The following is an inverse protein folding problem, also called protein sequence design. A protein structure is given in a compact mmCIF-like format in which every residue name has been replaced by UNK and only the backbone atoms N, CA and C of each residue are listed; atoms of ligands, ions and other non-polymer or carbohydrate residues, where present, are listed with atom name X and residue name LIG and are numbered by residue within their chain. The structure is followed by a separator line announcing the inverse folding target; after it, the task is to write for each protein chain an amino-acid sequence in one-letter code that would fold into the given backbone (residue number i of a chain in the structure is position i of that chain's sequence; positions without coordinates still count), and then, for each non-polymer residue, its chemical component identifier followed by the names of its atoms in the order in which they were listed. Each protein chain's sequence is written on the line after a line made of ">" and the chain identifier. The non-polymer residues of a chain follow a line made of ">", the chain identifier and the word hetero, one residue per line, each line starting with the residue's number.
data_IF_764255064689
#
_entry.id   IF_764255064689
#
_cell.length_a   1.000
_cell.length_b   1.000
_cell.length_c   1.000
_cell.angle_alpha   90.00
_cell.angle_beta   90.00
_cell.angle_gamma   90.00
#
_symmetry.space_group_name_H-M   'P 1'
#
loop_
_entity.id
_entity.type
_entity.pdbx_description
1 polymer ?
#
# COMPACT_ATOMS: atom_id res chain seq x y z
N UNK A 1 36.36 21.48 1.93
CA UNK A 1 36.61 22.82 1.98
C UNK A 1 37.40 23.13 3.48
N UNK A 2 38.64 22.80 3.56
CA UNK A 2 39.53 23.08 4.87
C UNK A 2 39.45 24.49 5.22
N UNK A 3 38.62 24.97 6.44
CA UNK A 3 38.89 26.04 6.34
C UNK A 3 40.07 25.84 7.85
N UNK A 4 40.45 27.13 7.36
CA UNK A 4 41.93 28.00 8.37
C UNK A 4 41.76 27.72 9.50
N UNK A 5 43.09 27.52 10.40
CA UNK A 5 43.07 28.39 11.95
C UNK A 5 42.81 29.28 12.37
N UNK A 6 42.55 29.88 12.76
CA UNK A 6 42.36 31.32 13.98
C UNK A 6 43.26 31.48 15.04
N UNK A 7 44.22 32.55 15.04
CA UNK A 7 45.15 32.67 15.58
C UNK A 7 44.88 32.43 17.33
N UNK A 8 46.10 32.00 18.29
CA UNK A 8 46.23 32.37 19.59
C UNK A 8 46.76 33.70 19.82
N UNK A 9 45.56 34.16 20.71
CA UNK A 9 46.55 35.56 21.22
C UNK A 9 47.71 35.45 21.91
N UNK A 10 48.97 35.88 21.84
CA UNK A 10 49.71 35.89 22.97
C UNK A 10 49.43 36.93 24.02
N UNK A 11 49.54 35.86 25.07
CA UNK A 11 50.73 36.79 26.06
C UNK A 11 50.09 38.28 26.75
N UNK A 12 50.10 38.53 28.60
CA UNK A 12 49.75 39.01 29.18
C UNK A 12 50.41 40.49 29.07
N UNK A 13 49.81 41.74 28.49
CA UNK A 13 49.78 43.22 29.48
C UNK A 13 49.31 43.96 28.56
N UNK A 14 47.93 44.55 29.10
CA UNK A 14 47.76 46.15 28.54
C UNK A 14 46.17 46.53 29.89
N UNK A 15 47.22 46.81 30.66
CA UNK A 15 45.51 47.85 31.82
C UNK A 15 44.62 48.34 30.78
N UNK A 16 43.18 48.22 30.94
CA UNK A 16 42.43 48.97 30.65
C UNK A 16 41.47 49.16 31.52
N UNK A 17 41.80 50.81 32.34
CA UNK A 17 41.26 51.28 32.88
C UNK A 17 40.44 52.51 32.09
N UNK A 18 39.41 52.37 31.55
CA UNK A 18 38.03 53.54 31.69
C UNK A 18 36.78 53.42 31.42
N UNK A 19 35.97 54.08 32.36
CA UNK A 19 34.64 54.18 32.81
C UNK A 19 33.88 54.92 32.12
N UNK A 20 32.32 54.72 31.68
CA UNK A 20 31.41 55.63 31.79
C UNK A 20 30.11 55.31 30.73
N UNK A 21 29.09 54.83 30.94
CA UNK A 21 27.87 55.25 31.71
C UNK A 21 27.10 53.96 31.69
N UNK A 22 25.82 54.92 32.42
CA UNK A 22 24.40 53.78 33.00
C UNK A 22 25.08 52.75 34.05
N UNK A 23 25.28 53.09 35.14
CA UNK A 23 24.38 51.92 35.88
C UNK A 23 24.00 50.53 36.28
N UNK A 24 25.15 49.88 35.39
CA UNK A 24 25.64 48.78 35.91
C UNK A 24 26.14 48.75 37.09
N UNK A 25 25.83 47.89 38.19
CA UNK A 25 26.39 47.01 39.46
C UNK A 25 27.73 46.68 38.76
N UNK A 26 28.88 47.07 39.52
CA UNK A 26 29.94 46.18 39.32
C UNK A 26 30.31 45.64 40.36
N UNK A 27 29.34 44.13 40.13
CA UNK A 27 30.61 43.17 40.76
C UNK A 27 31.57 42.98 41.33
N UNK A 28 32.09 43.85 42.02
CA UNK A 28 33.03 43.24 42.84
C UNK A 28 33.67 42.16 42.97
N UNK A 29 34.03 41.31 42.41
CA UNK A 29 34.84 39.82 42.98
C UNK A 29 35.51 40.01 44.04
N UNK A 30 35.31 40.04 45.35
CA UNK A 30 35.95 39.77 46.41
C UNK A 30 36.40 38.66 46.27
N UNK A 31 37.95 38.94 46.41
CA UNK A 31 39.57 38.09 46.35
C UNK A 31 39.16 36.84 46.99
N UNK A 32 39.06 35.70 46.43
CA UNK A 32 39.72 34.49 46.96
C UNK A 32 40.83 34.10 45.91
N UNK A 33 42.13 33.96 46.65
CA UNK A 33 43.31 33.82 46.32
C UNK A 33 43.44 32.29 45.13
N UNK A 34 42.70 32.15 44.38
CA UNK A 34 42.80 31.53 43.42
C UNK A 34 43.47 31.71 42.18
N UNK A 35 44.53 30.56 41.91
CA UNK A 35 46.04 31.13 41.06
C UNK A 35 45.42 30.63 40.13
N UNK A 36 46.29 31.91 38.67
CA UNK A 36 45.76 31.48 37.09
C UNK A 36 45.54 29.86 36.89
N UNK A 37 46.28 28.95 37.20
CA UNK A 37 46.13 27.56 36.96
C UNK A 37 44.87 26.71 37.43
N UNK A 38 44.34 26.95 38.88
CA UNK A 38 42.99 26.64 39.26
C UNK A 38 42.10 27.48 38.28
N UNK A 39 42.29 28.71 38.11
CA UNK A 39 41.30 29.18 36.95
C UNK A 39 40.78 28.59 35.53
N UNK A 40 41.68 27.93 35.26
CA UNK A 40 42.19 27.12 33.49
C UNK A 40 41.51 25.81 34.46
N UNK A 41 41.99 25.22 35.27
CA UNK A 41 41.76 23.79 35.50
C UNK A 41 40.08 23.78 35.73
N UNK A 42 39.16 24.76 36.65
CA UNK A 42 38.11 24.67 36.46
C UNK A 42 37.51 24.96 35.61
N UNK A 43 38.12 25.95 34.52
CA UNK A 43 37.24 26.27 33.36
C UNK A 43 37.16 25.28 32.40
N UNK A 44 38.22 24.56 32.28
CA UNK A 44 38.72 23.14 31.04
C UNK A 44 38.07 21.93 31.92
N UNK A 45 37.73 21.22 33.26
CA UNK A 45 36.45 20.58 33.91
C UNK A 45 35.20 20.76 33.59
N UNK A 46 34.68 22.12 33.59
CA UNK A 46 32.87 22.90 33.37
C UNK A 46 33.16 22.18 31.84
N UNK A 47 33.96 22.95 30.96
CA UNK A 47 34.11 22.69 29.51
C UNK A 47 33.38 21.36 29.19
N UNK A 48 35.17 20.48 29.31
CA UNK A 48 34.68 19.25 29.45
C UNK A 48 33.37 18.66 29.67
N UNK A 49 32.78 18.56 30.99
CA UNK A 49 31.62 18.08 31.39
C UNK A 49 30.60 18.56 30.79
N UNK A 50 30.63 19.89 30.12
CA UNK A 50 29.51 20.26 29.11
C UNK A 50 29.45 20.15 28.15
N UNK A 51 30.68 19.47 27.32
CA UNK A 51 31.16 18.66 26.07
C UNK A 51 30.47 17.45 26.40
N UNK A 52 30.71 16.63 27.21
CA UNK A 52 30.33 15.39 27.46
C UNK A 52 28.70 15.31 27.74
N UNK A 53 28.53 16.65 28.48
CA UNK A 53 26.65 16.29 28.47
C UNK A 53 25.86 16.31 26.96
N UNK A 54 26.55 17.37 26.56
CA UNK A 54 26.10 17.39 24.93
C UNK A 54 26.37 16.69 24.09
N UNK A 55 27.44 15.79 24.45
CA UNK A 55 27.33 14.77 23.76
C UNK A 55 26.52 13.39 23.31
N UNK A 56 26.51 12.90 25.53
CA UNK A 56 25.48 11.90 25.79
C UNK A 56 24.21 12.29 24.86
N UNK A 57 23.61 13.33 24.99
CA UNK A 57 22.30 13.79 24.60
C UNK A 57 22.20 13.46 23.65
N UNK A 58 23.17 14.14 22.17
CA UNK A 58 23.65 13.81 21.02
C UNK A 58 22.88 12.01 20.87
N UNK A 59 23.83 11.25 21.63
CA UNK A 59 23.80 10.28 21.26
C UNK A 59 22.75 9.24 21.57
N UNK A 60 21.91 9.35 22.95
CA UNK A 60 20.36 9.59 23.62
C UNK A 60 19.44 9.93 21.89
N UNK A 61 19.53 11.25 21.57
CA UNK A 61 18.62 11.42 20.12
C UNK A 61 18.76 10.45 19.08
N UNK A 62 20.22 10.00 19.10
CA UNK A 62 20.83 9.20 17.62
C UNK A 62 19.82 7.95 17.79
N UNK A 63 20.02 7.00 18.79
CA UNK A 63 19.72 6.21 19.32
C UNK A 63 18.08 5.95 19.42
N UNK A 64 17.13 7.29 20.11
CA UNK A 64 15.82 7.15 19.83
C UNK A 64 15.46 7.26 18.60
N UNK A 65 15.81 7.89 17.34
CA UNK A 65 15.89 7.96 16.06
C UNK A 65 16.09 6.79 15.25
N UNK A 66 16.68 5.96 15.89
CA UNK A 66 17.01 4.55 15.56
C UNK A 66 16.01 3.49 15.41
N UNK A 67 15.71 3.74 17.12
CA UNK A 67 14.65 2.80 17.29
C UNK A 67 13.14 3.22 16.38
N UNK A 68 13.50 3.95 16.60
CA UNK A 68 11.83 5.00 15.90
C UNK A 68 11.77 3.96 14.68
N UNK A 69 13.07 3.98 13.56
CA UNK A 69 13.09 3.73 12.72
C UNK A 69 12.96 2.38 11.99
N UNK A 70 13.34 1.44 13.70
CA UNK A 70 13.66 0.06 13.47
C UNK A 70 11.72 -0.71 13.59
N UNK A 71 11.00 0.27 14.87
CA UNK A 71 9.41 0.08 14.97
C UNK A 71 8.58 0.70 13.59
N UNK A 72 8.89 1.59 12.90
CA UNK A 72 8.35 1.79 11.74
C UNK A 72 8.16 0.38 10.85
N UNK A 73 9.47 -0.01 10.37
CA UNK A 73 10.15 -0.99 9.26
C UNK A 73 9.25 -2.39 10.18
N UNK A 74 9.29 -2.64 11.54
CA UNK A 74 8.41 -3.73 12.27
C UNK A 74 6.87 -3.56 11.64
N UNK A 75 6.60 -2.45 11.70
CA UNK A 75 4.79 -2.16 11.39
C UNK A 75 4.59 -2.24 10.06
N UNK A 76 5.42 -1.86 8.84
CA UNK A 76 5.31 -1.69 7.57
C UNK A 76 5.54 -3.56 7.15
N UNK A 77 6.54 -4.25 8.01
CA UNK A 77 6.50 -5.64 7.88
C UNK A 77 5.36 -6.23 8.06
N UNK A 78 4.69 -6.02 9.31
CA UNK A 78 3.36 -6.32 9.79
C UNK A 78 2.27 -6.22 9.18
N UNK A 79 1.63 -4.92 8.34
CA UNK A 79 1.12 -4.59 7.41
C UNK A 79 0.46 -5.44 6.03
N UNK A 80 2.46 -5.61 5.50
CA UNK A 80 2.50 -6.64 4.62
C UNK A 80 1.94 -7.64 4.49
N UNK A 81 2.33 -8.41 6.00
CA UNK A 81 2.05 -9.73 6.04
C UNK A 81 0.37 -9.96 6.22
N UNK A 82 -0.74 -8.74 7.21
CA UNK A 82 -2.01 -8.77 6.87
C UNK A 82 -2.48 -8.34 5.39
N UNK A 83 -1.74 -7.57 4.28
CA UNK A 83 -2.20 -7.34 3.12
C UNK A 83 -1.72 -8.97 2.76
N UNK A 84 -1.32 -9.54 2.57
CA UNK A 84 -0.79 -10.89 1.75
C UNK A 84 -1.85 -11.91 2.27
N UNK A 85 -2.09 -11.91 3.51
CA UNK A 85 -3.39 -12.55 4.18
C UNK A 85 -4.53 -12.34 3.78
N UNK A 86 -4.92 -11.99 3.35
CA UNK A 86 -6.05 -10.76 2.58
C UNK A 86 -6.69 -11.09 1.26
N UNK A 87 -5.24 -11.05 0.11
CA UNK A 87 -4.88 -11.67 -0.78
C UNK A 87 -5.37 -13.20 -0.80
N UNK A 88 -5.11 -13.67 0.25
CA UNK A 88 -4.94 -15.26 0.06
C UNK A 88 -6.56 -15.48 0.18
N UNK A 89 -6.80 -14.86 1.06
CA UNK A 89 -8.59 -14.83 1.98
C UNK A 89 -9.23 -14.48 0.29
N UNK A 90 -8.97 -13.45 -0.45
CA UNK A 90 -9.81 -13.12 -1.93
C UNK A 90 -9.92 -14.34 -2.58
N UNK A 91 -8.67 -14.96 -2.87
CA UNK A 91 -8.40 -15.79 -3.91
C UNK A 91 -8.67 -17.33 -3.34
N UNK A 92 -8.80 -17.61 -2.01
CA UNK A 92 -9.36 -18.84 -1.72
C UNK A 92 -10.86 -18.49 -1.84
N UNK A 93 -11.37 -17.80 -1.60
CA UNK A 93 -13.07 -17.53 -2.17
C UNK A 93 -13.00 -17.44 -3.84
N UNK A 94 -12.14 -16.90 -4.24
CA UNK A 94 -12.18 -17.29 -5.59
C UNK A 94 -12.57 -18.44 -6.42
N UNK A 95 -11.32 -19.26 -5.19
CA UNK A 95 -11.82 -20.73 -5.90
C UNK A 95 -13.07 -21.59 -5.21
N UNK A 96 -13.97 -20.81 -5.64
CA UNK A 96 -14.86 -22.10 -5.53
C UNK A 96 -14.87 -23.36 -5.02
N UNK A 97 -14.93 -24.39 -4.27
CA UNK A 97 -14.99 -25.58 -4.40
C UNK A 97 -14.99 -26.48 -5.55
N UNK A 98 -14.29 -27.36 -6.22
CA UNK A 98 -14.44 -28.14 -7.25
C UNK A 98 -15.94 -28.75 -7.71
N UNK A 99 -16.26 -29.04 -6.23
CA UNK A 99 -17.97 -29.59 -6.46
C UNK A 99 -18.69 -28.80 -6.59
N UNK A 100 -18.72 -27.66 -6.49
CA UNK A 100 -20.22 -26.56 -6.99
C UNK A 100 -20.10 -26.04 -8.71
N UNK A 101 -18.71 -26.87 -9.27
CA UNK A 101 -18.44 -26.89 -10.66
C UNK A 101 -19.52 -27.22 -11.60
N UNK A 102 -20.56 -28.18 -11.49
CA UNK A 102 -21.12 -28.72 -12.19
C UNK A 102 -22.67 -28.17 -11.47
N UNK A 103 -23.37 -27.26 -12.39
CA UNK A 103 -25.00 -26.99 -11.68
C UNK A 103 -25.72 -28.51 -11.73
N UNK A 104 -26.86 -27.85 -11.44
CA UNK A 104 -28.41 -28.69 -11.58
C UNK A 104 -28.03 -29.11 -12.85
N UNK A 105 -28.46 -30.17 -12.87
CA UNK A 105 -28.91 -30.90 -14.59
C UNK A 105 -29.86 -29.73 -15.40
N UNK A 106 -29.63 -29.11 -16.55
CA UNK A 106 -30.48 -28.02 -17.11
C UNK A 106 -30.06 -26.57 -16.74
N UNK A 107 -29.11 -26.17 -15.82
CA UNK A 107 -28.18 -25.33 -15.27
C UNK A 107 -27.31 -24.96 -16.12
N UNK A 108 -26.80 -23.51 -16.25
CA UNK A 108 -25.67 -23.24 -16.33
C UNK A 108 -25.32 -22.06 -16.03
N UNK A 109 -23.78 -21.38 -16.48
CA UNK A 109 -23.31 -20.53 -15.97
C UNK A 109 -23.08 -19.25 -17.10
N UNK A 110 -23.00 -17.69 -16.56
CA UNK A 110 -22.92 -16.99 -17.89
C UNK A 110 -21.27 -16.75 -16.87
N UNK A 111 -19.99 -15.99 -18.00
CA UNK A 111 -18.81 -15.68 -17.37
C UNK A 111 -18.37 -14.89 -18.44
N UNK A 112 -17.56 -13.94 -17.59
CA UNK A 112 -16.89 -12.53 -17.65
C UNK A 112 -15.46 -12.82 -17.70
N UNK A 113 -14.54 -12.79 -18.38
CA UNK A 113 -13.11 -12.40 -18.72
C UNK A 113 -12.51 -11.81 -19.15
N UNK A 114 -11.41 -10.86 -18.74
CA UNK A 114 -10.85 -9.54 -18.87
C UNK A 114 -9.57 -10.26 -19.25
N UNK A 115 -8.67 -9.84 -20.82
CA UNK A 115 -7.46 -10.42 -20.90
C UNK A 115 -7.13 -8.78 -20.35
N UNK A 116 -5.32 -9.37 -20.21
CA UNK A 116 -3.94 -7.97 -20.63
C UNK A 116 -4.34 -7.25 -21.88
N UNK A 117 -4.81 -7.29 -23.09
CA UNK A 117 -4.68 -6.60 -23.85
C UNK A 117 -6.01 -5.65 -23.85
N UNK A 118 -6.79 -6.01 -22.83
CA UNK A 118 -7.67 -4.82 -22.51
C UNK A 118 -9.48 -5.20 -23.47
N UNK A 119 -9.02 -6.40 -23.89
CA UNK A 119 -10.41 -7.20 -24.38
C UNK A 119 -10.69 -7.96 -23.61
N UNK A 120 -12.78 -7.83 -23.51
CA UNK A 120 -13.22 -8.64 -22.88
C UNK A 120 -14.19 -9.60 -23.65
N UNK A 121 -14.05 -11.07 -22.83
CA UNK A 121 -14.43 -12.33 -23.57
C UNK A 121 -15.80 -12.52 -22.84
N UNK A 122 -17.10 -12.48 -23.13
CA UNK A 122 -18.31 -13.00 -22.42
C UNK A 122 -18.84 -14.37 -23.21
N UNK A 123 -19.56 -15.43 -21.75
CA UNK A 123 -20.01 -16.02 -22.89
C UNK A 123 -20.56 -17.25 -21.71
N UNK A 124 -21.13 -18.44 -22.40
CA UNK A 124 -21.79 -19.29 -21.19
C UNK A 124 -21.15 -20.60 -21.18
N UNK A 125 -21.27 -21.62 -20.14
CA UNK A 125 -20.81 -23.19 -20.17
C UNK A 125 -21.72 -23.55 -19.28
N UNK A 126 -21.51 -25.05 -19.30
CA UNK A 126 -21.95 -25.47 -18.35
C UNK A 126 -21.23 -26.15 -17.45
N UNK A 127 -20.04 -25.86 -17.35
CA UNK A 127 -18.58 -26.74 -16.76
C UNK A 127 -17.50 -25.33 -17.03
N UNK A 128 -17.42 -24.24 -16.01
CA UNK A 128 -17.48 -22.89 -16.06
C UNK A 128 -15.51 -23.72 -15.75
N UNK A 129 -14.96 -24.21 -14.96
CA UNK A 129 -13.90 -25.12 -14.71
C UNK A 129 -12.73 -24.93 -15.49
N UNK A 130 -13.64 -26.15 -16.77
CA UNK A 130 -12.82 -26.71 -18.03
C UNK A 130 -13.07 -25.46 -18.67
N UNK A 131 -13.70 -24.76 -18.98
CA UNK A 131 -13.92 -23.42 -19.93
C UNK A 131 -13.08 -22.17 -19.67
N UNK A 132 -12.99 -22.00 -18.57
CA UNK A 132 -11.96 -20.76 -17.75
C UNK A 132 -10.44 -21.55 -17.71
N UNK A 133 -10.29 -22.60 -17.60
CA UNK A 133 -9.02 -22.79 -17.58
C UNK A 133 -8.38 -23.20 -18.80
N UNK A 134 -9.55 -23.62 -20.69
CA UNK A 134 -9.00 -23.53 -21.38
C UNK A 134 -8.72 -22.24 -22.13
N UNK A 135 -9.61 -21.21 -21.55
CA UNK A 135 -9.60 -19.26 -22.19
C UNK A 135 -7.94 -19.14 -21.49
N UNK A 136 -7.76 -19.59 -20.41
CA UNK A 136 -6.23 -19.14 -19.84
C UNK A 136 -4.86 -19.57 -20.60
N UNK A 137 -5.04 -21.15 -20.93
CA UNK A 137 -4.47 -21.93 -21.69
C UNK A 137 -4.17 -21.46 -23.11
N UNK A 138 -5.21 -21.43 -23.18
CA UNK A 138 -5.55 -20.24 -25.15
C UNK A 138 -4.68 -19.10 -25.41
N UNK A 139 -5.17 -17.89 -24.22
CA UNK A 139 -4.68 -16.69 -24.15
C UNK A 139 -3.14 -16.85 -24.06
N UNK A 140 -2.56 -17.96 -22.77
CA UNK A 140 -1.20 -18.12 -22.53
C UNK A 140 -0.49 -18.42 -23.94
N UNK A 141 -1.25 -19.12 -24.60
CA UNK A 141 -0.21 -19.63 -26.25
C UNK A 141 0.06 -18.73 -27.28
N UNK A 142 -0.93 -17.49 -26.81
CA UNK A 142 -0.70 -16.34 -27.81
C UNK A 142 0.23 -14.99 -26.65
N UNK A 143 0.61 -15.49 -25.76
CA UNK A 143 1.49 -14.15 -25.10
C UNK A 143 0.41 -13.19 -24.05
N UNK A 144 -0.82 -13.87 -24.11
CA UNK A 144 -1.87 -12.82 -23.38
C UNK A 144 -2.23 -13.67 -22.39
N UNK A 145 -2.56 -12.76 -20.86
CA UNK A 145 -2.59 -13.01 -19.36
C UNK A 145 -4.04 -12.69 -19.35
N UNK A 146 -4.83 -13.21 -18.35
CA UNK A 146 -6.60 -13.13 -18.22
C UNK A 146 -5.69 -12.46 -16.77
N UNK A 147 -6.45 -10.62 -16.61
CA UNK A 147 -6.45 -10.01 -15.77
C UNK A 147 -8.06 -10.21 -14.41
N UNK A 148 -8.93 -10.79 -15.21
CA UNK A 148 -9.99 -10.98 -13.76
C UNK A 148 -10.79 -11.86 -15.10
N UNK A 149 -11.85 -12.31 -14.07
CA UNK A 149 -12.94 -12.83 -14.28
C UNK A 149 -13.74 -12.96 -13.27
N UNK A 150 -15.12 -13.33 -13.75
CA UNK A 150 -16.35 -13.95 -13.43
C UNK A 150 -17.27 -14.70 -13.97
N UNK A 151 -18.44 -15.85 -13.04
CA UNK A 151 -18.81 -16.64 -13.58
C UNK A 151 -19.79 -16.20 -12.21
N UNK A 152 -20.99 -16.59 -13.20
CA UNK A 152 -22.19 -15.96 -12.07
C UNK A 152 -22.78 -17.15 -11.13
N UNK A 153 -23.56 -17.73 -10.21
CA UNK A 153 -24.14 -18.47 -9.98
C UNK A 153 -24.95 -19.57 -10.88
N UNK A 154 -25.08 -20.81 -10.48
CA UNK A 154 -25.85 -21.59 -12.16
C UNK A 154 -27.36 -21.14 -11.68
N UNK A 155 -27.75 -21.13 -13.30
CA UNK A 155 -29.32 -20.76 -13.42
C UNK A 155 -30.07 -21.62 -14.52
N UNK A 156 -31.17 -21.29 -15.01
CA UNK A 156 -31.50 -22.35 -15.97
C UNK A 156 -31.78 -21.25 -17.23
N UNK A 157 -32.04 -19.96 -16.80
CA UNK A 157 -31.71 -19.07 -18.35
C UNK A 157 -30.71 -18.24 -17.97
N UNK A 158 -29.75 -18.89 -17.90
CA UNK A 158 -27.88 -18.49 -18.78
C UNK A 158 -27.91 -18.52 -20.35
N UNK A 159 -28.68 -19.07 -21.14
CA UNK A 159 -28.77 -18.39 -22.57
C UNK A 159 -29.38 -17.60 -22.61
N UNK A 160 -30.07 -16.85 -22.13
CA UNK A 160 -31.17 -15.83 -22.44
C UNK A 160 -30.25 -14.37 -21.84
N UNK A 161 -29.81 -14.69 -20.69
CA UNK A 161 -28.59 -14.25 -20.03
C UNK A 161 -27.31 -13.60 -20.83
N UNK A 162 -26.85 -14.61 -21.25
CA UNK A 162 -25.35 -14.54 -22.59
C UNK A 162 -26.10 -14.07 -23.72
N UNK A 163 -27.18 -13.97 -24.16
CA UNK A 163 -27.78 -13.55 -25.47
C UNK A 163 -27.85 -12.18 -24.95
N UNK A 164 -28.07 -11.45 -24.05
CA UNK A 164 -28.73 -10.47 -23.13
C UNK A 164 -26.94 -9.39 -23.19
N UNK A 165 -26.24 -10.03 -22.61
CA UNK A 165 -24.75 -9.87 -22.55
C UNK A 165 -24.38 -9.48 -23.75
N UNK A 166 -24.18 -10.40 -24.44
CA UNK A 166 -23.50 -10.04 -25.98
C UNK A 166 -24.30 -8.97 -26.63
N UNK A 167 -25.42 -8.81 -26.44
CA UNK A 167 -26.06 -7.75 -26.79
C UNK A 167 -25.85 -6.40 -26.76
N UNK A 168 -25.50 -6.09 -25.41
CA UNK A 168 -25.42 -4.98 -24.83
C UNK A 168 -23.52 -4.84 -24.55
N UNK A 169 -22.84 -5.73 -25.18
CA UNK A 169 -21.19 -5.60 -25.33
C UNK A 169 -21.39 -5.37 -26.68
N UNK A 170 -21.86 -5.54 -27.79
CA UNK A 170 -21.92 -5.23 -29.19
C UNK A 170 -22.91 -3.57 -28.87
N UNK A 171 -23.66 -3.00 -28.33
CA UNK A 171 -23.75 -1.67 -28.24
C UNK A 171 -23.04 -0.75 -27.75
N UNK A 172 -22.02 -1.38 -26.62
CA UNK A 172 -21.66 -0.50 -26.21
C UNK A 172 -19.42 -0.42 -26.67
N UNK A 173 -19.31 -1.89 -26.91
CA UNK A 173 -17.69 -1.94 -27.58
C UNK A 173 -17.49 -2.74 -28.87
N UNK A 174 -16.40 -2.29 -29.50
CA UNK A 174 -16.45 -2.87 -30.76
C UNK A 174 -15.57 -4.29 -30.81
N UNK A 175 -16.49 -4.92 -31.56
CA UNK A 175 -16.39 -6.55 -31.57
C UNK A 175 -15.37 -6.72 -32.64
N UNK A 176 -14.27 -8.19 -32.06
CA UNK A 176 -13.26 -8.51 -32.58
C UNK A 176 -13.67 -9.72 -33.40
N UNK A 177 -14.53 -10.77 -32.38
CA UNK A 177 -14.61 -11.61 -32.61
C UNK A 177 -16.11 -12.05 -31.98
N UNK A 178 -16.41 -13.00 -32.03
CA UNK A 178 -17.88 -13.57 -31.56
C UNK A 178 -18.39 -13.18 -30.41
N UNK A 179 -17.77 -13.69 -29.41
CA UNK A 179 -17.85 -13.00 -27.99
C UNK A 179 -16.90 -12.04 -27.39
N UNK A 180 -16.11 -11.39 -28.29
CA UNK A 180 -14.63 -10.62 -27.68
C UNK A 180 -15.02 -9.43 -27.95
N UNK A 181 -14.70 -8.32 -27.34
CA UNK A 181 -15.55 -7.01 -27.16
C UNK A 181 -13.60 -6.23 -26.81
N UNK A 182 -13.29 -5.26 -27.50
CA UNK A 182 -12.80 -4.23 -26.72
C UNK A 182 -13.69 -2.54 -26.66
N UNK A 183 -12.69 -1.92 -25.71
CA UNK A 183 -13.66 -0.27 -25.45
C UNK A 183 -14.98 -0.59 -24.86
N UNK A 184 -15.07 -2.04 -23.97
CA UNK A 184 -16.04 -1.90 -23.14
C UNK A 184 -15.78 -1.59 -21.59
N UNK A 185 -14.43 -2.45 -20.96
CA UNK A 185 -13.93 -2.44 -19.77
C UNK A 185 -14.30 -3.77 -19.34
N UNK A 186 -14.00 -4.28 -18.29
CA UNK A 186 -14.61 -5.43 -17.28
C UNK A 186 -15.53 -4.35 -16.39
N UNK A 187 -15.53 -3.58 -15.80
CA UNK A 187 -16.34 -3.05 -14.85
C UNK A 187 -17.42 -2.72 -15.38
N UNK A 188 -17.84 -1.99 -16.70
CA UNK A 188 -19.11 -1.95 -17.46
C UNK A 188 -19.71 -3.11 -18.16
N UNK A 189 -18.90 -4.55 -18.08
CA UNK A 189 -19.70 -5.30 -18.25
C UNK A 189 -20.30 -6.15 -17.19
N UNK A 190 -19.41 -6.03 -16.13
CA UNK A 190 -20.16 -6.18 -14.61
C UNK A 190 -20.99 -5.58 -13.85
N UNK A 191 -21.33 -4.38 -14.76
CA UNK A 191 -22.55 -3.61 -14.00
C UNK A 191 -24.08 -3.84 -15.22
N UNK A 192 -23.47 -4.52 -16.32
CA UNK A 192 -24.85 -5.12 -17.05
C UNK A 192 -25.12 -6.79 -15.79
N UNK A 193 -24.21 -7.00 -15.96
CA UNK A 193 -24.11 -8.35 -15.19
C UNK A 193 -25.58 -8.55 -13.97
N UNK A 194 -24.63 -7.42 -12.98
CA UNK A 194 -25.38 -7.38 -11.72
C UNK A 194 -26.80 -5.95 -12.13
N UNK A 195 -27.41 -6.38 -13.21
CA UNK A 195 -28.21 -5.94 -14.06
C UNK A 195 -29.60 -7.20 -14.14
N UNK A 196 -28.90 -8.03 -14.54
CA UNK A 196 -29.64 -9.42 -14.70
C UNK A 196 -30.16 -10.42 -13.89
N UNK A 197 -31.55 -10.86 -13.95
CA UNK A 197 -32.06 -11.81 -13.17
C UNK A 197 -31.28 -13.17 -13.09
N UNK A 198 -31.26 -14.04 -12.22
CA UNK A 198 -30.21 -15.32 -12.29
C UNK A 198 -31.65 -16.03 -11.51
N UNK A 199 -32.15 -17.47 -12.23
CA UNK A 199 -32.89 -18.04 -12.09
C UNK A 199 -32.66 -19.59 -11.54
N UNK A 200 -32.56 -20.16 -10.45
CA UNK A 200 -31.98 -21.27 -10.19
C UNK A 200 -33.11 -22.67 -10.42
N UNK A 201 -33.30 -23.35 -10.62
CA UNK A 201 -34.30 -24.86 -10.74
C UNK A 201 -34.82 -25.34 -9.02
N UNK A 202 -33.62 -24.84 -8.27
CA UNK A 202 -33.54 -25.23 -6.83
C UNK A 202 -34.20 -24.00 -6.26
N UNK A 203 -35.01 -22.66 -6.43
CA UNK A 203 -35.05 -22.23 -5.76
C UNK A 203 -36.74 -21.80 -5.80
N UNK A 204 -37.77 -22.92 -6.01
CA UNK A 204 -39.21 -22.45 -5.71
C UNK A 204 -39.21 -21.45 -4.50
N UNK A 205 -39.48 -20.03 -4.30
CA UNK A 205 -39.92 -19.29 -3.29
C UNK A 205 -39.04 -18.63 -2.53
N UNK A 206 -38.14 -19.30 -2.32
CA UNK A 206 -37.26 -18.12 -1.14
C UNK A 206 -36.45 -17.14 -1.46
N UNK A 207 -37.54 -15.76 -1.79
CA UNK A 207 -36.82 -14.50 -1.73
C UNK A 207 -35.74 -14.37 -0.50
N UNK A 208 -34.56 -14.66 -0.88
CA UNK A 208 -33.47 -14.31 -0.31
C UNK A 208 -32.34 -12.96 -1.38
N UNK A 209 -32.90 -11.70 -1.53
CA UNK A 209 -32.14 -10.66 -2.21
C UNK A 209 -30.88 -10.57 -1.76
N UNK A 210 -30.00 -11.53 -2.07
CA UNK A 210 -28.64 -11.12 -2.12
C UNK A 210 -27.92 -10.05 -2.37
N UNK A 211 -28.30 -9.06 -1.58
CA UNK A 211 -27.55 -7.83 -2.31
C UNK A 211 -26.00 -7.79 -1.51
N UNK A 212 -24.76 -8.08 -2.76
CA UNK A 212 -23.69 -7.56 -2.39
C UNK A 212 -23.67 -6.37 -2.49
N UNK A 213 -23.14 -5.90 -0.93
CA UNK A 213 -22.91 -4.13 -1.18
C UNK A 213 -21.34 -4.37 -0.47
#
# INVERSE_FOLDING_TARGET
>A
MLETISAMPDGPDANLTQVSGDGARVHVWAEADMTMESFWRTSYERSREELHAHWKEALERERAAYERGREAEASLVKLRAETDAYIAKIESARRMPVEYWRGPVGEGFIYVVAFTTGTVKVGQTEDPRVRLNNHQSEALAFGVGTTNYYVSQPHWNFRENETALIKMCRAVGRRSRREYYHEIGYDRAMEFVDSLSFHSAGNEDRGVVASWS
#
